data_IF_447846455134
#
_entry.id   IF_447846455134
#
_cell.length_a   1.000
_cell.length_b   1.000
_cell.length_c   1.000
_cell.angle_alpha   90.00
_cell.angle_beta   90.00
_cell.angle_gamma   90.00
#
_symmetry.space_group_name_H-M   'P 1'
#
loop_
_entity.id
_entity.type
_entity.pdbx_description
1 polymer ?
#
# COMPACT_ATOMS: atom_id res chain seq x y z
N UNK A 1 13.44 -8.48 -14.83
CA UNK A 1 13.75 -9.84 -14.00
C UNK A 1 13.42 -11.52 -15.16
N UNK A 2 14.97 -11.41 -15.60
CA UNK A 2 14.82 -12.56 -16.95
C UNK A 2 14.57 -13.63 -16.39
N UNK A 3 14.62 -14.29 -15.39
CA UNK A 3 14.43 -15.38 -15.12
C UNK A 3 13.26 -16.53 -14.97
N UNK A 4 12.06 -16.01 -15.25
CA UNK A 4 11.14 -16.39 -15.90
C UNK A 4 10.40 -16.33 -16.93
N UNK A 5 11.18 -15.18 -18.03
CA UNK A 5 11.21 -15.59 -19.33
C UNK A 5 11.45 -16.48 -19.88
N UNK A 6 10.70 -17.81 -20.03
CA UNK A 6 11.16 -18.85 -20.75
C UNK A 6 12.06 -18.70 -22.52
N UNK A 7 11.45 -17.27 -23.07
CA UNK A 7 12.19 -17.44 -24.04
C UNK A 7 14.25 -17.15 -24.30
N UNK A 8 13.88 -16.46 -23.34
CA UNK A 8 15.37 -15.55 -22.92
C UNK A 8 16.29 -17.12 -21.93
N UNK A 9 15.74 -18.37 -21.67
CA UNK A 9 16.80 -19.27 -21.91
C UNK A 9 17.42 -20.11 -22.22
N UNK A 10 18.79 -20.23 -21.58
CA UNK A 10 19.60 -21.13 -22.70
C UNK A 10 19.63 -22.41 -23.02
N UNK A 11 20.03 -23.33 -24.04
CA UNK A 11 20.17 -24.37 -24.75
C UNK A 11 19.91 -25.27 -23.46
N UNK A 12 20.89 -25.56 -22.69
CA UNK A 12 21.61 -26.44 -21.54
C UNK A 12 21.69 -25.67 -20.29
N UNK A 13 20.42 -26.30 -19.60
CA UNK A 13 19.90 -25.14 -18.24
C UNK A 13 20.41 -26.44 -16.91
N UNK A 14 21.29 -25.83 -15.92
CA UNK A 14 21.16 -26.46 -15.11
C UNK A 14 19.91 -26.48 -14.14
N UNK A 15 19.70 -27.33 -13.18
CA UNK A 15 18.58 -27.83 -12.54
C UNK A 15 18.40 -26.60 -11.00
N UNK A 16 19.76 -26.03 -11.08
CA UNK A 16 19.83 -25.11 -10.15
C UNK A 16 19.75 -23.30 -10.97
N UNK A 17 19.22 -23.40 -11.99
CA UNK A 17 19.66 -21.89 -12.91
C UNK A 17 18.57 -21.25 -12.23
N UNK A 18 19.59 -20.12 -11.95
CA UNK A 18 18.36 -18.73 -11.35
C UNK A 18 18.11 -19.16 -9.40
N UNK A 19 18.39 -19.98 -8.78
CA UNK A 19 18.48 -20.88 -7.81
C UNK A 19 18.78 -18.95 -6.81
N UNK A 20 19.56 -18.76 -6.70
CA UNK A 20 20.25 -17.56 -5.83
C UNK A 20 19.26 -16.02 -6.34
N UNK A 21 18.91 -16.18 -7.11
CA UNK A 21 18.18 -14.78 -7.63
C UNK A 21 16.50 -15.01 -6.82
N UNK A 22 15.85 -16.00 -7.32
CA UNK A 22 14.85 -16.43 -6.79
C UNK A 22 15.15 -16.27 -4.94
N UNK A 23 16.34 -17.03 -4.57
CA UNK A 23 15.97 -16.82 -2.78
C UNK A 23 16.40 -15.63 -2.88
N UNK A 24 17.18 -14.75 -3.45
CA UNK A 24 17.21 -13.57 -3.04
C UNK A 24 15.79 -12.49 -2.98
N UNK A 25 14.63 -13.10 -4.06
CA UNK A 25 13.70 -12.43 -4.43
C UNK A 25 12.57 -12.92 -2.98
N UNK A 26 12.85 -14.16 -2.49
CA UNK A 26 11.99 -14.71 -1.43
C UNK A 26 12.45 -14.46 -0.54
N UNK A 27 13.40 -14.00 0.26
CA UNK A 27 14.40 -13.37 0.92
C UNK A 27 13.44 -11.61 0.99
N UNK A 28 13.47 -11.14 0.03
CA UNK A 28 13.46 -9.95 -0.02
C UNK A 28 11.42 -9.48 0.48
N UNK A 29 10.80 -10.41 -0.77
CA UNK A 29 9.55 -10.04 -0.25
C UNK A 29 9.04 -11.28 0.45
N UNK A 30 9.59 -12.01 1.01
CA UNK A 30 9.07 -12.93 2.29
C UNK A 30 8.24 -13.96 1.71
N UNK A 31 8.46 -14.38 0.67
CA UNK A 31 7.96 -15.76 -0.08
C UNK A 31 8.24 -17.30 0.27
N UNK A 32 7.33 -18.12 0.12
CA UNK A 32 7.97 -19.37 0.55
C UNK A 32 8.80 -19.69 -0.34
N UNK A 33 10.26 -19.79 0.04
CA UNK A 33 11.55 -20.06 -0.34
C UNK A 33 11.77 -21.36 -1.23
N UNK A 34 11.32 -22.38 -0.51
CA UNK A 34 10.67 -23.81 -0.41
C UNK A 34 10.16 -24.34 -1.96
N UNK A 35 8.98 -23.53 -1.72
CA UNK A 35 7.95 -23.85 -3.03
C UNK A 35 8.22 -22.81 -4.23
N UNK A 36 8.81 -21.70 -4.17
CA UNK A 36 9.44 -21.51 -5.34
C UNK A 36 10.64 -22.18 -5.65
N UNK A 37 11.74 -22.40 -4.75
CA UNK A 37 13.04 -23.27 -5.65
C UNK A 37 12.47 -24.35 -6.09
N UNK A 38 11.58 -25.28 -5.25
CA UNK A 38 11.05 -26.71 -6.43
C UNK A 38 10.16 -26.00 -7.81
N UNK A 39 9.47 -25.26 -7.56
CA UNK A 39 8.44 -24.61 -8.86
C UNK A 39 9.79 -24.61 -9.68
N UNK A 40 10.43 -24.14 -9.55
CA UNK A 40 11.42 -23.72 -10.61
C UNK A 40 11.98 -24.70 -11.37
N UNK A 41 12.70 -26.08 -10.67
CA UNK A 41 13.10 -27.23 -10.79
C UNK A 41 11.95 -27.94 -11.75
N UNK A 42 10.65 -27.68 -11.32
CA UNK A 42 9.79 -28.26 -12.39
C UNK A 42 9.65 -27.80 -13.47
N UNK A 43 9.60 -26.08 -13.61
CA UNK A 43 9.66 -25.52 -14.85
C UNK A 43 10.66 -25.90 -15.67
N UNK A 44 11.66 -26.04 -14.97
CA UNK A 44 12.90 -26.42 -16.01
C UNK A 44 13.00 -27.85 -16.51
N UNK A 45 12.49 -28.48 -15.82
CA UNK A 45 12.19 -30.29 -15.87
C UNK A 45 10.90 -30.07 -17.14
N UNK A 46 9.97 -29.02 -16.73
CA UNK A 46 8.94 -29.28 -17.99
C UNK A 46 8.17 -27.44 -18.12
N UNK A 47 9.14 -27.16 -19.17
CA UNK A 47 8.60 -26.16 -19.51
C UNK A 47 7.01 -25.49 -20.06
N UNK A 48 6.28 -26.57 -20.32
CA UNK A 48 5.00 -26.62 -20.50
C UNK A 48 4.12 -26.12 -19.45
N UNK A 49 4.03 -26.65 -18.10
CA UNK A 49 3.29 -26.82 -16.94
C UNK A 49 3.47 -25.03 -16.30
N UNK A 50 2.24 -24.80 -16.04
CA UNK A 50 1.78 -23.11 -15.98
C UNK A 50 2.58 -22.83 -14.13
N UNK A 51 3.17 -21.56 -14.74
CA UNK A 51 3.96 -21.19 -12.84
C UNK A 51 2.82 -20.73 -12.22
N UNK A 52 1.37 -20.63 -11.85
CA UNK A 52 0.54 -20.68 -11.12
C UNK A 52 0.18 -22.09 -10.37
N UNK A 53 0.34 -23.38 -11.10
CA UNK A 53 0.60 -24.71 -10.32
C UNK A 53 1.34 -24.83 -9.98
N UNK A 54 2.50 -24.56 -9.75
CA UNK A 54 3.59 -25.33 -9.23
C UNK A 54 3.78 -24.16 -8.21
N UNK A 55 3.87 -22.89 -8.32
CA UNK A 55 4.39 -21.77 -7.84
C UNK A 55 3.94 -20.39 -7.19
N UNK A 56 2.13 -20.59 -6.86
CA UNK A 56 1.28 -19.62 -7.08
C UNK A 56 1.43 -18.40 -6.19
N UNK A 57 2.37 -18.55 -5.14
CA UNK A 57 2.71 -16.99 -4.60
C UNK A 57 4.02 -16.20 -5.17
N UNK A 58 4.69 -16.90 -6.15
CA UNK A 58 5.70 -16.96 -6.48
C UNK A 58 4.99 -15.90 -8.19
N UNK A 59 4.52 -17.00 -8.87
CA UNK A 59 3.38 -16.12 -10.33
C UNK A 59 2.76 -15.20 -9.83
N UNK A 60 2.02 -15.05 -8.72
CA UNK A 60 1.50 -13.84 -8.69
C UNK A 60 2.20 -12.57 -8.33
N UNK A 61 3.81 -12.45 -7.56
CA UNK A 61 4.55 -11.51 -7.07
C UNK A 61 5.01 -11.19 -8.24
N UNK A 62 5.46 -12.11 -8.98
CA UNK A 62 6.06 -12.05 -10.96
C UNK A 62 4.88 -10.98 -11.47
N UNK A 63 3.91 -11.22 -11.74
CA UNK A 63 2.86 -10.71 -12.68
C UNK A 63 2.25 -9.04 -11.76
N UNK A 64 3.01 -9.01 -10.19
CA UNK A 64 2.57 -7.73 -10.14
C UNK A 64 4.25 -6.85 -9.67
N UNK A 65 5.40 -7.59 -9.76
CA UNK A 65 6.34 -7.02 -9.86
C UNK A 65 6.74 -5.67 -10.93
N UNK A 66 6.86 -4.58 -10.29
CA UNK A 66 6.90 -3.65 -11.31
C UNK A 66 8.00 -3.36 -12.25
N UNK A 67 7.85 -3.72 -13.74
CA UNK A 67 9.18 -3.63 -14.46
C UNK A 67 10.09 -2.74 -15.39
N UNK A 68 9.22 -1.42 -14.91
CA UNK A 68 9.43 -0.27 -15.52
C UNK A 68 9.59 1.02 -14.24
N UNK A 69 10.56 2.10 -14.94
CA UNK A 69 10.04 2.94 -13.75
C UNK A 69 9.02 4.13 -14.35
N UNK A 70 8.23 3.78 -15.43
CA UNK A 70 7.31 4.71 -15.84
C UNK A 70 6.25 5.06 -15.26
N UNK A 71 5.66 4.46 -14.06
CA UNK A 71 4.63 4.45 -13.29
C UNK A 71 5.44 5.67 -12.20
N UNK A 72 6.68 5.45 -11.75
CA UNK A 72 6.82 6.58 -11.14
C UNK A 72 7.38 7.77 -11.37
N UNK A 73 7.99 7.96 -12.75
CA UNK A 73 8.01 9.14 -13.37
C UNK A 73 6.58 9.63 -13.61
N UNK A 74 5.96 8.59 -13.75
CA UNK A 74 3.94 9.47 -13.62
C UNK A 74 3.88 9.81 -12.29
N UNK A 75 4.23 9.54 -11.19
CA UNK A 75 4.18 10.02 -10.15
C UNK A 75 4.52 11.12 -9.62
N UNK A 76 6.22 11.22 -10.05
CA UNK A 76 6.23 12.66 -10.38
C UNK A 76 5.80 13.48 -11.11
N UNK A 77 5.02 13.24 -11.80
CA UNK A 77 4.84 14.27 -13.17
C UNK A 77 3.49 14.74 -12.10
N UNK A 78 2.90 13.96 -11.27
CA UNK A 78 1.65 13.97 -10.91
C UNK A 78 1.75 15.13 -9.62
N UNK A 79 3.00 14.89 -9.05
CA UNK A 79 3.66 15.90 -7.94
C UNK A 79 4.08 16.99 -8.43
N UNK A 80 4.38 17.29 -9.44
CA UNK A 80 4.67 18.71 -10.08
C UNK A 80 3.41 18.99 -10.44
N UNK A 81 2.45 18.48 -10.76
CA UNK A 81 0.94 19.48 -11.02
C UNK A 81 0.45 20.18 -9.80
N UNK A 82 0.87 18.90 -8.54
CA UNK A 82 0.07 19.44 -7.65
C UNK A 82 0.76 20.30 -6.84
N UNK A 83 1.88 19.94 -6.69
CA UNK A 83 3.12 21.12 -6.63
C UNK A 83 3.18 22.48 -7.01
N UNK A 84 2.73 23.42 -7.38
CA UNK A 84 2.72 24.26 -8.09
C UNK A 84 3.30 25.11 -7.05
N UNK A 85 4.45 26.08 -7.61
CA UNK A 85 4.65 27.37 -7.42
C UNK A 85 3.59 28.15 -6.40
N UNK A 86 2.82 28.56 -6.89
CA UNK A 86 1.61 28.98 -5.77
C UNK A 86 1.02 28.04 -5.17
N UNK A 87 0.70 26.95 -5.34
CA UNK A 87 0.61 25.90 -3.83
C UNK A 87 1.46 24.93 -3.18
N UNK A 88 2.76 26.19 -3.05
CA UNK A 88 3.91 25.29 -2.35
C UNK A 88 4.19 25.53 -0.42
N UNK A 89 2.82 25.50 -0.22
CA UNK A 89 2.35 25.40 1.46
C UNK A 89 2.03 24.33 2.08
N UNK A 90 1.40 23.66 0.95
CA UNK A 90 0.99 22.32 1.15
C UNK A 90 2.58 21.35 1.96
N UNK A 91 1.22 20.61 2.99
CA UNK A 91 2.25 19.91 3.86
C UNK A 91 2.62 18.38 2.99
N UNK A 92 4.11 17.85 3.09
CA UNK A 92 4.41 16.79 2.66
C UNK A 92 3.02 15.36 2.86
N UNK A 93 2.61 15.52 4.34
CA UNK A 93 1.45 14.66 4.64
C UNK A 93 0.32 14.85 3.76
N UNK A 94 0.02 16.32 3.43
CA UNK A 94 -1.11 16.11 1.77
C UNK A 94 -0.68 15.99 1.01
N UNK A 95 0.08 16.14 0.03
CA UNK A 95 1.04 15.95 -0.86
C UNK A 95 1.22 14.68 -1.23
N UNK A 96 1.42 13.25 -0.48
CA UNK A 96 1.23 12.21 -0.15
C UNK A 96 -0.34 11.85 -0.55
N UNK A 97 -0.92 12.26 0.35
CA UNK A 97 -2.83 11.89 0.49
C UNK A 97 -3.22 12.18 -0.61
N UNK A 98 -2.98 13.78 -1.86
CA UNK A 98 -3.28 13.70 -2.79
C UNK A 98 -2.70 13.01 -4.05
N UNK A 99 -1.81 12.92 -3.73
CA UNK A 99 -1.09 11.58 -5.00
C UNK A 99 -1.61 10.83 -4.68
N UNK A 100 -1.61 10.29 -3.42
CA UNK A 100 -2.24 8.77 -3.46
C UNK A 100 -3.87 8.39 -3.93
N UNK A 101 -4.31 9.51 -3.81
CA UNK A 101 -6.28 9.36 -3.99
C UNK A 101 -6.23 9.93 -5.52
N UNK A 102 -5.39 10.88 -6.44
CA UNK A 102 -5.08 10.37 -7.95
C UNK A 102 -4.53 8.91 -8.66
N UNK A 103 -3.67 8.60 -7.94
CA UNK A 103 -3.03 7.44 -8.80
C UNK A 103 -4.05 6.31 -8.73
N UNK A 104 -4.55 6.13 -6.80
CA UNK A 104 -5.72 4.66 -6.70
C UNK A 104 -6.81 5.11 -6.59
N UNK A 105 -7.19 6.37 -6.54
CA UNK A 105 -8.68 6.38 -6.61
C UNK A 105 -9.09 6.44 -7.92
N UNK A 106 -10.81 6.16 -7.61
CA UNK A 106 -11.50 5.93 -8.59
C UNK A 106 -11.88 7.15 -9.60
N UNK A 107 -12.09 6.66 -10.81
CA UNK A 107 -12.02 8.06 -11.91
C UNK A 107 -13.42 8.85 -11.14
N UNK A 108 -13.29 10.34 -11.54
CA UNK A 108 -14.13 11.27 -10.98
C UNK A 108 -15.51 11.01 -11.41
N UNK A 109 -16.00 9.79 -12.34
CA UNK A 109 -17.61 9.81 -13.30
C UNK A 109 -18.16 8.41 -12.42
N UNK A 110 -17.10 7.92 -11.29
CA UNK A 110 -17.72 6.75 -10.94
C UNK A 110 -17.83 6.91 -9.27
N UNK A 111 -16.78 8.31 -8.83
CA UNK A 111 -16.48 9.06 -7.53
C UNK A 111 -17.94 8.73 -6.72
N UNK A 112 -18.33 7.98 -5.95
CA UNK A 112 -19.63 8.36 -4.90
C UNK A 112 -19.33 8.89 -3.70
N UNK A 113 -19.28 10.34 -3.70
CA UNK A 113 -18.89 11.05 -1.87
C UNK A 113 -19.86 10.48 -0.81
N UNK A 114 -21.33 9.81 -1.49
CA UNK A 114 -22.23 10.47 -0.28
C UNK A 114 -21.41 9.48 0.92
N UNK A 115 -21.23 8.67 1.31
CA UNK A 115 -20.17 7.90 2.51
C UNK A 115 -19.28 8.45 3.15
N UNK A 116 -18.46 9.27 2.44
CA UNK A 116 -17.07 10.30 2.74
C UNK A 116 -18.13 10.97 3.20
N UNK A 117 -18.96 12.09 3.01
CA UNK A 117 -19.43 13.22 2.92
C UNK A 117 -20.62 12.79 4.77
N UNK A 118 -21.14 11.44 4.94
CA UNK A 118 -22.05 11.04 6.02
C UNK A 118 -20.63 10.56 7.19
N UNK A 119 -20.04 10.07 6.90
CA UNK A 119 -18.66 10.02 7.86
C UNK A 119 -18.02 11.20 8.13
N UNK A 120 -17.92 11.93 7.20
CA UNK A 120 -17.16 13.47 7.92
C UNK A 120 -18.50 14.15 8.47
N UNK A 121 -19.58 14.31 8.46
CA UNK A 121 -20.39 14.52 9.27
C UNK A 121 -20.70 14.48 10.44
N UNK A 122 -20.19 12.90 10.98
CA UNK A 122 -20.11 12.27 11.90
C UNK A 122 -19.30 12.61 12.80
N UNK A 123 -18.07 12.89 12.43
CA UNK A 123 -16.38 13.62 12.78
C UNK A 123 -16.78 14.52 13.15
N UNK A 124 -17.35 15.45 12.10
CA UNK A 124 -17.07 17.04 11.66
C UNK A 124 -18.06 17.65 12.00
N UNK A 125 -17.88 19.11 12.90
CA UNK A 125 -19.50 19.84 12.99
C UNK A 125 -19.80 20.49 12.01
N UNK A 126 -20.36 21.14 11.45
CA UNK A 126 -21.27 21.95 10.25
C UNK A 126 -21.17 23.86 11.30
N UNK A 127 -20.21 24.33 10.25
CA UNK A 127 -19.97 25.47 10.50
C UNK A 127 -21.42 26.04 11.45
N UNK A 128 -22.70 25.92 10.98
CA UNK A 128 -23.76 26.09 11.50
C UNK A 128 -24.07 25.55 13.03
N UNK A 129 -23.15 24.40 13.37
CA UNK A 129 -23.72 24.01 14.39
C UNK A 129 -23.73 24.48 15.72
N UNK A 130 -24.65 25.14 16.05
CA UNK A 130 -24.68 25.84 17.04
C UNK A 130 -24.25 25.34 18.33
N UNK A 131 -24.39 24.37 18.30
CA UNK A 131 -23.85 23.92 19.92
C UNK A 131 -22.24 23.79 20.35
N UNK A 132 -21.20 24.45 19.75
CA UNK A 132 -20.34 25.45 19.96
C UNK A 132 -20.04 26.64 20.85
N UNK A 133 -21.22 27.32 20.33
CA UNK A 133 -21.34 28.81 21.37
C UNK A 133 -21.88 28.88 22.48
N UNK A 134 -21.78 27.32 23.48
CA UNK A 134 -22.04 27.28 24.64
C UNK A 134 -20.69 27.34 25.29
N UNK A 135 -20.18 28.43 25.18
CA UNK A 135 -18.97 28.87 26.44
C UNK A 135 -19.50 28.27 27.57
N UNK A 136 -18.96 27.02 27.66
CA UNK A 136 -19.26 26.20 29.34
C UNK A 136 -18.30 26.92 30.20
N UNK A 137 -18.91 27.34 31.43
CA UNK A 137 -18.68 28.00 32.62
C UNK A 137 -17.56 27.31 32.89
N UNK A 138 -16.34 27.94 32.97
CA UNK A 138 -14.90 27.00 33.86
C UNK A 138 -15.75 26.63 34.99
N UNK A 139 -15.75 25.57 35.25
CA UNK A 139 -16.03 24.45 36.02
C UNK A 139 -14.51 24.63 37.33
N UNK A 140 -15.42 25.59 38.47
CA UNK A 140 -14.14 25.78 38.83
C UNK A 140 -13.57 24.51 40.00
N UNK A 141 -12.43 23.54 39.40
CA UNK A 141 -12.42 22.28 40.30
C UNK A 141 -12.49 22.65 41.62
N UNK A 142 -13.34 22.08 42.40
CA UNK A 142 -13.82 21.75 43.68
C UNK A 142 -12.88 20.37 44.00
N UNK A 143 -11.88 20.36 44.59
CA UNK A 143 -10.99 19.34 44.89
C UNK A 143 -11.73 18.08 46.13
N UNK A 144 -12.31 17.16 45.23
CA UNK A 144 -13.16 16.13 45.62
C UNK A 144 -12.48 15.05 45.84
N UNK A 145 -11.38 15.07 47.01
CA UNK A 145 -10.79 13.19 47.68
C UNK A 145 -10.99 12.37 46.11
N UNK A 146 -10.27 11.79 45.92
CA UNK A 146 -9.57 10.28 45.36
C UNK A 146 -9.31 9.50 46.33
N UNK A 147 -9.97 9.64 47.33
CA UNK A 147 -10.02 8.58 48.46
C UNK A 147 -11.16 7.38 47.86
N UNK A 148 -11.61 7.29 47.18
CA UNK A 148 -12.64 6.07 46.69
C UNK A 148 -11.77 5.06 45.89
N UNK A 149 -9.97 5.34 45.50
CA UNK A 149 -9.26 4.75 44.42
C UNK A 149 -8.57 3.91 45.57
N UNK A 150 -8.63 3.75 46.65
CA UNK A 150 -7.72 2.83 47.12
C UNK A 150 -8.42 1.66 48.39
N UNK A 151 -9.48 1.66 47.84
CA UNK A 151 -10.26 0.47 48.13
C UNK A 151 -10.00 -0.50 47.61
N UNK A 152 -9.89 -0.64 46.40
CA UNK A 152 -9.79 -1.95 45.27
C UNK A 152 -8.65 -2.41 45.32
N UNK A 153 -7.67 -1.93 46.32
CA UNK A 153 -5.55 -2.81 46.24
C UNK A 153 -6.68 -3.65 47.72
#
# INVERSE_FOLDING_TARGET
MQIMDLTNWPENIDIRFGETEVKRLCKRFMLNQENAINGMRQLIHDPTVLPKEIMPEFDNFYKTFPVSTAECERGFSLMNNICTKLRARLTMKNISNLMFININGPPLEKWDPKDYVKSWMVSHRSAEDTRTKLCRPAIVANSENKSNLWKIL
#
